data_IF_186124989202
#
_entry.id   IF_186124989202
#
_cell.length_a   1.000
_cell.length_b   1.000
_cell.length_c   1.000
_cell.angle_alpha   90.00
_cell.angle_beta   90.00
_cell.angle_gamma   90.00
#
_symmetry.space_group_name_H-M   'P 1'
#
loop_
_entity.id
_entity.type
_entity.pdbx_description
1 polymer ?
#
# COMPACT_ATOMS: atom_id res chain seq x y z
N UNK A 1 10.11 -6.42 -12.53
CA UNK A 1 10.19 -5.03 -11.59
C UNK A 1 11.62 -4.88 -12.05
N UNK A 2 11.37 -3.03 -12.08
CA UNK A 2 12.93 -2.05 -11.95
C UNK A 2 12.91 -1.93 -10.14
N UNK A 3 13.85 -2.68 -9.90
CA UNK A 3 14.30 -2.31 -8.55
C UNK A 3 15.65 -2.57 -8.18
N UNK A 4 16.80 -2.33 -7.25
CA UNK A 4 18.20 -2.80 -6.85
C UNK A 4 18.23 -3.69 -5.55
N UNK A 5 17.30 -3.21 -4.53
CA UNK A 5 17.42 -4.60 -3.96
C UNK A 5 17.07 -5.75 -3.22
N UNK A 6 17.19 -6.92 -3.64
CA UNK A 6 16.18 -7.93 -4.52
C UNK A 6 16.98 -9.33 -3.37
N UNK A 7 16.41 -9.91 -3.05
CA UNK A 7 16.46 -11.00 -1.71
C UNK A 7 16.26 -12.20 -2.19
N UNK A 8 15.73 -12.51 -3.52
CA UNK A 8 15.80 -13.75 -4.38
C UNK A 8 16.04 -12.89 -6.01
N UNK A 9 15.88 -13.79 -6.85
CA UNK A 9 16.11 -13.43 -8.15
C UNK A 9 15.34 -12.19 -8.94
N UNK A 10 16.61 -11.38 -9.02
CA UNK A 10 15.59 -10.07 -9.54
C UNK A 10 13.96 -9.94 -8.32
N UNK A 11 13.99 -10.12 -7.41
CA UNK A 11 12.64 -9.90 -6.19
C UNK A 11 13.01 -9.33 -5.16
N UNK A 12 12.44 -8.28 -4.62
CA UNK A 12 12.54 -7.85 -3.22
C UNK A 12 10.81 -8.96 -2.41
N UNK A 13 11.26 -10.02 -1.85
CA UNK A 13 10.48 -10.87 -0.88
C UNK A 13 10.42 -10.43 0.11
N UNK A 14 8.86 -10.19 1.23
CA UNK A 14 9.03 -9.54 2.46
C UNK A 14 8.08 -11.34 2.81
N UNK A 15 7.99 -10.86 4.45
CA UNK A 15 6.92 -11.37 5.39
C UNK A 15 6.83 -9.87 6.21
N UNK A 16 5.84 -10.53 6.86
CA UNK A 16 4.76 -9.37 7.37
C UNK A 16 6.08 -8.95 8.47
N UNK A 17 7.04 -9.75 9.09
CA UNK A 17 7.67 -9.48 10.00
C UNK A 17 8.81 -8.05 9.10
N UNK A 18 8.97 -8.49 8.14
CA UNK A 18 10.49 -7.76 7.74
C UNK A 18 9.61 -6.43 7.18
N UNK A 19 8.20 -6.58 6.50
CA UNK A 19 8.04 -5.50 6.40
C UNK A 19 7.74 -4.18 7.12
N UNK A 20 7.83 -4.83 8.90
CA UNK A 20 7.39 -3.83 9.54
C UNK A 20 8.53 -3.62 10.27
N UNK A 21 9.52 -4.24 10.14
CA UNK A 21 10.84 -3.59 10.44
C UNK A 21 11.19 -2.47 9.51
N UNK A 22 10.79 -1.97 8.32
CA UNK A 22 10.94 -0.84 7.77
C UNK A 22 10.38 0.78 8.56
N UNK A 23 9.26 0.20 9.36
CA UNK A 23 8.98 1.56 10.08
C UNK A 23 7.71 1.24 9.79
N UNK A 24 6.40 1.68 10.81
CA UNK A 24 5.36 1.88 10.29
C UNK A 24 5.10 3.03 11.24
N UNK A 25 3.72 4.18 10.40
CA UNK A 25 3.11 5.17 10.67
C UNK A 25 1.50 4.50 10.62
N UNK A 26 0.78 5.61 11.44
CA UNK A 26 -0.31 5.18 11.89
C UNK A 26 -1.04 6.53 11.32
N UNK A 27 -2.33 6.67 10.46
CA UNK A 27 -3.46 7.95 10.74
C UNK A 27 -4.51 6.96 10.56
N UNK A 28 -5.74 8.56 10.71
CA UNK A 28 -6.85 8.03 10.57
C UNK A 28 -7.52 8.87 9.68
N UNK A 29 -8.84 8.16 8.64
CA UNK A 29 -9.51 8.81 7.28
C UNK A 29 -10.55 8.17 7.41
N UNK A 30 -11.39 8.75 6.93
CA UNK A 30 -12.47 8.56 6.59
C UNK A 30 -12.22 7.53 4.92
N UNK A 31 -13.27 6.90 4.85
CA UNK A 31 -13.41 5.72 3.43
C UNK A 31 -14.53 5.67 3.27
N UNK A 32 -14.55 4.59 1.84
CA UNK A 32 -16.42 4.34 1.32
C UNK A 32 -16.51 2.87 2.05
N UNK A 33 -15.46 2.21 2.85
CA UNK A 33 -15.60 1.19 3.05
C UNK A 33 -16.09 0.93 4.39
N UNK A 34 -15.59 2.10 5.07
CA UNK A 34 -16.16 1.64 6.71
C UNK A 34 -16.61 3.25 7.00
N UNK A 35 -17.40 2.69 8.58
CA UNK A 35 -18.27 3.62 8.56
C UNK A 35 -17.44 4.99 9.45
N UNK A 36 -17.09 5.92 9.69
CA UNK A 36 -16.64 7.05 10.41
C UNK A 36 -14.96 7.09 9.90
N UNK A 37 -14.17 7.83 10.62
CA UNK A 37 -12.78 7.56 10.67
C UNK A 37 -12.42 6.37 11.42
N UNK A 38 -11.43 5.58 10.42
CA UNK A 38 -10.87 4.30 11.07
C UNK A 38 -9.39 4.53 10.66
N UNK A 39 -8.80 3.83 12.13
CA UNK A 39 -6.89 4.01 12.05
C UNK A 39 -6.54 3.20 11.56
N UNK A 40 -5.97 3.24 10.47
CA UNK A 40 -4.79 2.74 9.31
C UNK A 40 -3.47 2.91 10.08
N UNK A 41 -2.86 1.59 10.62
CA UNK A 41 -1.39 1.41 10.82
C UNK A 41 -0.58 0.63 9.47
N UNK A 42 0.53 1.21 9.31
CA UNK A 42 1.42 0.32 7.98
C UNK A 42 2.74 1.32 7.06
N UNK A 43 3.15 0.69 6.27
CA UNK A 43 4.46 0.67 6.20
C UNK A 43 4.14 1.89 5.22
N UNK A 44 4.23 3.21 5.16
CA UNK A 44 5.13 4.29 4.29
C UNK A 44 5.26 3.17 2.82
N UNK A 45 4.43 3.86 1.60
CA UNK A 45 4.77 3.23 0.24
C UNK A 45 6.23 3.82 0.07
N UNK A 46 6.66 5.08 -0.10
CA UNK A 46 7.68 5.90 -0.56
C UNK A 46 8.44 5.14 -0.09
N UNK A 47 9.20 4.63 1.44
CA UNK A 47 9.72 4.30 2.09
C UNK A 47 9.82 2.60 1.67
N UNK A 48 9.24 2.02 1.46
CA UNK A 48 9.23 0.81 0.52
C UNK A 48 10.07 0.50 -0.55
N UNK A 49 9.22 1.88 -1.56
CA UNK A 49 9.86 2.44 -2.65
C UNK A 49 11.24 2.33 -2.56
N UNK A 50 11.62 3.31 -1.78
CA UNK A 50 13.33 3.39 -1.34
C UNK A 50 14.13 2.69 -1.21
N UNK A 51 13.81 1.79 -0.29
CA UNK A 51 14.37 0.63 0.31
C UNK A 51 14.45 -0.43 -0.58
N UNK A 52 13.63 -0.60 -1.72
CA UNK A 52 13.85 -2.02 -2.91
C UNK A 52 15.05 -0.79 -4.04
N UNK A 53 15.00 0.37 -3.97
CA UNK A 53 15.28 1.56 -5.09
C UNK A 53 14.64 0.94 -5.65
N UNK A 54 13.47 1.42 -6.19
CA UNK A 54 12.39 0.93 -7.42
C UNK A 54 13.26 2.38 -8.12
N UNK A 55 12.97 2.23 -9.90
CA UNK A 55 13.42 2.74 -10.99
C UNK A 55 11.89 2.24 -11.67
N UNK A 56 11.07 3.44 -11.60
CA UNK A 56 10.38 3.36 -12.98
C UNK A 56 8.72 4.51 -12.84
N UNK A 57 8.04 4.60 -13.52
CA UNK A 57 7.29 5.48 -13.04
C UNK A 57 6.04 5.15 -12.82
N UNK A 58 5.56 3.46 -12.45
CA UNK A 58 4.14 3.07 -12.19
C UNK A 58 4.48 2.01 -11.45
N UNK A 59 3.53 1.31 -10.41
CA UNK A 59 3.63 0.47 -9.80
C UNK A 59 2.20 -0.70 -10.07
N UNK A 60 2.14 -1.55 -11.05
CA UNK A 60 1.57 -3.09 -11.12
C UNK A 60 1.23 -3.57 -9.92
N UNK A 61 -0.15 -3.45 -9.61
CA UNK A 61 -0.23 -4.21 -7.79
C UNK A 61 -1.36 -5.51 -8.28
N UNK A 62 -0.82 -6.26 -7.87
CA UNK A 62 -1.53 -7.54 -7.97
C UNK A 62 -2.20 -8.04 -6.70
N UNK A 63 -3.38 -8.50 -6.71
CA UNK A 63 -4.54 -9.46 -5.32
C UNK A 63 -4.31 -10.36 -5.48
N UNK A 64 -5.19 -11.23 -3.96
CA UNK A 64 -4.81 -12.47 -4.50
C UNK A 64 -5.99 -13.13 -5.05
N UNK A 65 -7.44 -12.20 -5.53
CA UNK A 65 -8.02 -12.56 -6.25
C UNK A 65 -7.73 -12.42 -7.89
N UNK A 66 -6.23 -12.02 -8.20
CA UNK A 66 -6.22 -11.26 -9.74
C UNK A 66 -6.36 -9.96 -9.93
N UNK A 67 -6.88 -9.15 -9.27
CA UNK A 67 -7.56 -7.80 -9.07
C UNK A 67 -6.34 -7.23 -9.33
N UNK A 68 -5.82 -6.33 -10.65
CA UNK A 68 -4.82 -5.48 -10.73
C UNK A 68 -5.13 -3.77 -10.55
N UNK A 69 -4.56 -3.03 -10.47
CA UNK A 69 -3.94 -1.85 -10.58
C UNK A 69 -2.96 -1.50 -10.61
N UNK A 70 -3.36 0.22 -11.13
CA UNK A 70 -1.67 1.02 -11.84
C UNK A 70 -1.55 1.98 -10.37
N UNK A 71 -0.99 2.47 -10.05
CA UNK A 71 -0.57 3.01 -9.41
C UNK A 71 0.86 3.82 -9.87
N UNK A 72 0.51 5.47 -10.07
CA UNK A 72 1.62 6.37 -10.68
C UNK A 72 2.85 6.18 -9.13
N UNK A 73 4.22 5.91 -9.21
CA UNK A 73 5.05 6.46 -8.16
C UNK A 73 4.79 7.59 -7.52
N UNK A 74 4.42 8.95 -8.51
CA UNK A 74 4.89 9.65 -7.90
C UNK A 74 3.48 10.54 -6.78
N UNK A 75 2.59 9.51 -6.36
CA UNK A 75 1.48 9.12 -5.28
C UNK A 75 2.04 8.99 -3.83
N UNK A 76 3.54 8.53 -4.16
CA UNK A 76 3.73 7.99 -2.68
C UNK A 76 4.20 8.98 -2.01
N UNK A 77 5.17 10.04 -2.82
CA UNK A 77 5.88 10.98 -2.85
C UNK A 77 4.44 12.26 -2.54
N UNK A 78 3.95 12.47 -3.02
CA UNK A 78 2.83 13.63 -2.95
C UNK A 78 1.53 13.14 -1.76
N UNK A 79 1.33 11.79 -1.41
CA UNK A 79 0.20 11.76 -0.50
C UNK A 79 0.65 10.70 0.15
N UNK A 80 0.81 10.54 1.58
CA UNK A 80 0.99 9.72 2.49
C UNK A 80 0.40 8.42 2.25
N UNK A 81 0.61 7.60 1.33
CA UNK A 81 -0.38 6.63 1.24
C UNK A 81 0.86 5.63 1.57
N UNK A 82 0.31 4.67 2.66
CA UNK A 82 0.44 3.70 3.06
C UNK A 82 -0.30 1.80 2.76
N UNK A 83 1.04 1.27 3.01
CA UNK A 83 0.45 -0.42 3.18
C UNK A 83 0.45 -1.23 4.28
N UNK A 84 -1.42 -0.77 4.25
CA UNK A 84 -1.93 -1.05 5.47
C UNK A 84 -1.80 -2.80 6.19
N UNK A 85 -0.88 -2.75 7.51
CA UNK A 85 -0.90 -4.26 7.81
C UNK A 85 -2.14 -3.94 9.17
N UNK A 86 -2.80 -2.83 9.73
CA UNK A 86 -3.49 -3.21 10.83
C UNK A 86 -4.55 -2.23 10.54
N UNK A 87 -5.62 -2.05 11.17
CA UNK A 87 -7.16 -1.67 10.92
C UNK A 87 -7.33 -1.41 13.05
N UNK A 88 -7.40 -0.36 13.26
CA UNK A 88 -7.75 -0.54 14.66
C UNK A 88 -7.18 -0.54 15.54
N UNK A 89 -5.78 -1.09 15.06
CA UNK A 89 -4.54 -1.24 15.84
C UNK A 89 -4.81 -3.25 15.49
N UNK A 90 -5.43 -4.24 15.03
CA UNK A 90 -5.30 -5.24 14.85
C UNK A 90 -4.98 -5.45 13.69
N UNK A 91 -4.44 -6.78 13.02
CA UNK A 91 -3.62 -7.26 11.94
C UNK A 91 -5.06 -7.93 11.02
N UNK A 92 -5.16 -6.89 9.67
CA UNK A 92 -6.30 -7.47 8.63
C UNK A 92 -6.01 -8.75 7.97
N UNK A 93 -6.94 -9.68 8.37
CA UNK A 93 -7.27 -11.00 7.87
C UNK A 93 -7.21 -11.07 6.52
N UNK A 94 -7.00 -12.14 6.05
CA UNK A 94 -7.69 -12.23 4.74
C UNK A 94 -9.07 -12.14 3.95
N UNK A 95 -9.62 -12.70 5.13
CA UNK A 95 -10.90 -12.56 4.55
C UNK A 95 -11.42 -10.67 5.07
N UNK A 96 -11.17 -10.29 5.45
CA UNK A 96 -11.19 -8.78 5.69
C UNK A 96 -10.45 -7.32 4.89
N UNK A 97 -9.87 -8.18 3.95
CA UNK A 97 -9.03 -7.30 3.04
C UNK A 97 -7.41 -7.73 3.42
N UNK A 98 -7.00 -8.28 4.16
CA UNK A 98 -5.77 -8.47 4.28
C UNK A 98 -5.04 -9.26 3.85
N UNK A 99 -4.01 -9.57 3.76
CA UNK A 99 -3.26 -8.92 5.23
C UNK A 99 -2.57 -7.63 4.75
N UNK A 100 -2.70 -7.31 3.36
CA UNK A 100 -2.39 -5.90 3.13
C UNK A 100 -3.13 -5.21 2.04
N UNK A 101 -3.31 -3.75 2.25
CA UNK A 101 -4.28 -2.94 2.20
C UNK A 101 -3.39 -1.54 1.93
N UNK A 102 -3.78 -1.28 0.69
CA UNK A 102 -2.99 -0.17 0.30
C UNK A 102 -4.09 0.96 0.53
N UNK A 103 -3.71 2.29 1.15
CA UNK A 103 -4.39 2.90 1.72
C UNK A 103 -3.97 4.83 1.51
N UNK A 104 -5.14 5.35 1.56
CA UNK A 104 -4.64 6.93 0.95
C UNK A 104 -5.56 7.63 2.16
N UNK A 105 -4.55 8.74 2.46
CA UNK A 105 -5.48 9.51 3.59
C UNK A 105 -6.52 10.19 2.97
N UNK A 106 -7.36 9.84 2.70
CA UNK A 106 -8.86 10.33 1.93
C UNK A 106 -9.52 11.54 2.23
N UNK A 107 -9.69 11.88 3.68
CA UNK A 107 -9.76 12.86 4.04
C UNK A 107 -9.01 14.07 4.02
N UNK A 108 -7.90 14.12 4.22
CA UNK A 108 -6.71 15.18 3.85
C UNK A 108 -7.03 16.09 3.21
N UNK A 109 -7.11 15.44 2.26
CA UNK A 109 -7.22 15.92 0.93
C UNK A 109 -8.02 15.95 -0.19
N UNK A 110 -9.24 16.99 -0.16
CA UNK A 110 -10.31 16.64 -1.21
C UNK A 110 -10.19 16.06 -2.56
N UNK A 111 -9.01 16.57 -3.30
CA UNK A 111 -8.66 15.40 -4.15
C UNK A 111 -8.86 14.01 -4.39
N UNK A 112 -8.64 13.43 -3.13
CA UNK A 112 -8.30 12.26 -2.92
C UNK A 112 -9.65 11.41 -2.40
N UNK A 113 -10.76 12.23 -2.07
CA UNK A 113 -12.23 11.46 -1.81
C UNK A 113 -12.86 11.22 -3.20
N UNK A 114 -12.51 10.13 -4.58
CA UNK A 114 -12.76 10.35 -5.45
C UNK A 114 -12.38 8.86 -6.15
N UNK A 115 -13.42 8.29 -6.97
CA UNK A 115 -12.68 6.98 -7.42
C UNK A 115 -11.69 6.47 -8.14
N UNK A 116 -11.07 7.15 -8.69
CA UNK A 116 -9.47 6.99 -9.18
C UNK A 116 -8.92 6.37 -8.00
N UNK A 117 -8.54 7.11 -6.75
CA UNK A 117 -8.00 6.71 -5.59
C UNK A 117 -8.52 5.60 -5.15
N UNK A 118 -9.97 5.34 -4.66
CA UNK A 118 -10.54 4.27 -4.52
C UNK A 118 -9.80 2.95 -5.21
N UNK A 119 -9.42 3.14 -6.61
CA UNK A 119 -9.76 1.97 -7.23
C UNK A 119 -8.05 1.56 -7.39
N UNK A 120 -7.23 2.50 -6.36
CA UNK A 120 -5.83 2.57 -6.41
C UNK A 120 -5.63 1.87 -5.13
N UNK A 121 -6.39 2.04 -4.34
CA UNK A 121 -6.36 0.85 -3.00
C UNK A 121 -6.80 -0.27 -2.81
N UNK A 122 -5.96 -0.96 -3.56
CA UNK A 122 -6.40 -2.15 -3.96
C UNK A 122 -5.76 -2.96 -2.44
N UNK A 123 -6.64 -3.70 -2.33
CA UNK A 123 -6.58 -4.26 -0.65
C UNK A 123 -6.30 -6.52 -0.80
N UNK A 124 -5.86 -7.23 0.07
CA UNK A 124 -5.52 -8.41 -0.46
C UNK A 124 -4.24 -8.40 -1.28
N UNK A 125 -3.33 -7.48 -1.08
CA UNK A 125 -2.12 -7.31 -1.59
C UNK A 125 -1.45 -8.25 -2.13
N UNK A 126 -0.71 -9.16 -3.06
CA UNK A 126 0.24 -10.10 -2.86
C UNK A 126 1.42 -9.81 -3.82
N UNK A 127 1.39 -9.10 -4.66
CA UNK A 127 2.42 -8.47 -5.69
C UNK A 127 1.86 -7.06 -6.11
N UNK A 128 3.64 -6.42 -6.17
CA UNK A 128 3.83 -5.57 -7.05
C UNK A 128 4.98 -5.27 -8.16
N UNK A 129 5.00 -5.02 -8.93
CA UNK A 129 5.64 -5.18 -10.28
C UNK A 129 6.00 -3.72 -10.63
N UNK A 130 7.00 -3.42 -10.35
CA UNK A 130 7.98 -1.70 -10.35
C UNK A 130 8.05 -1.78 -12.09
N UNK A 131 7.25 -0.64 -13.08
CA UNK A 131 7.47 -0.86 -14.84
C UNK A 131 7.63 1.03 -15.04
#
# INVERSE_FOLDING_TARGET
GHIENTNEEGKAVFDLASLEKLGMVSFQTASPWYNGRTTFTGIPLQKLMDYVGAKGSVVKVTALNDYTTIIPLSDFKKYNVILAVKINEKYIRVRDKGPLFIVYPYDSMPELNNQVFYARSAWQVSRMNIE
#
